data_IF_099497283674
#
_entry.id   IF_099497283674
#
_cell.length_a   1.000
_cell.length_b   1.000
_cell.length_c   1.000
_cell.angle_alpha   90.00
_cell.angle_beta   90.00
_cell.angle_gamma   90.00
#
_symmetry.space_group_name_H-M   'P 1'
#
loop_
_entity.id
_entity.type
_entity.pdbx_description
1 polymer ?
#
# COMPACT_ATOMS: atom_id res chain seq x y z
N UNK A 1 56.16 17.21 7.00
CA UNK A 1 54.95 16.27 7.05
C UNK A 1 54.48 16.80 7.95
N UNK A 2 53.55 17.11 7.65
CA UNK A 2 52.06 17.66 9.12
C UNK A 2 51.38 16.43 8.85
N UNK A 3 50.73 16.05 10.10
CA UNK A 3 50.16 15.24 10.74
C UNK A 3 48.96 16.13 11.23
N UNK A 4 47.69 16.14 9.88
CA UNK A 4 46.85 16.66 10.45
C UNK A 4 46.12 15.45 11.25
N UNK A 5 46.09 16.19 12.31
CA UNK A 5 44.92 15.18 13.44
C UNK A 5 43.83 16.03 13.07
N UNK A 6 42.88 14.98 12.76
CA UNK A 6 42.13 14.91 12.58
C UNK A 6 40.96 14.73 13.60
N UNK A 7 40.77 15.49 14.59
CA UNK A 7 39.85 15.98 15.36
C UNK A 7 38.44 14.73 15.59
N UNK A 8 38.05 14.69 14.75
CA UNK A 8 36.71 14.04 14.55
C UNK A 8 36.92 12.36 15.63
N UNK A 9 38.48 11.95 15.78
CA UNK A 9 38.58 10.45 16.34
C UNK A 9 38.52 11.08 18.09
N UNK A 10 37.92 12.35 18.36
CA UNK A 10 37.94 12.54 19.51
C UNK A 10 36.58 13.06 20.23
N UNK A 11 36.09 12.69 18.94
CA UNK A 11 34.71 13.07 18.95
C UNK A 11 33.52 12.51 20.20
N UNK A 12 32.88 12.99 20.70
CA UNK A 12 31.76 11.91 21.68
C UNK A 12 31.40 11.03 21.14
N UNK A 13 30.81 9.64 20.81
CA UNK A 13 30.17 8.69 20.28
C UNK A 13 28.62 9.12 19.57
N UNK A 14 28.20 10.47 20.68
CA UNK A 14 26.81 10.47 20.19
C UNK A 14 26.85 11.26 19.42
N UNK A 15 28.09 12.36 19.56
CA UNK A 15 27.66 13.35 18.25
C UNK A 15 28.33 12.55 16.88
N UNK A 16 29.17 11.87 16.91
CA UNK A 16 29.37 10.80 15.92
C UNK A 16 28.06 10.31 15.22
N UNK A 17 27.45 9.49 16.36
CA UNK A 17 26.15 9.24 15.79
C UNK A 17 24.85 9.88 15.18
N UNK A 18 25.24 11.07 15.79
CA UNK A 18 24.57 12.20 15.15
C UNK A 18 24.47 12.77 13.72
N UNK A 19 26.17 12.78 13.64
CA UNK A 19 26.78 13.15 12.05
C UNK A 19 26.36 12.23 11.38
N UNK A 20 26.73 10.91 11.53
CA UNK A 20 26.16 9.53 11.04
C UNK A 20 24.84 9.42 9.96
N UNK A 21 24.19 9.63 11.38
CA UNK A 21 22.31 9.60 11.15
C UNK A 21 21.49 10.56 10.01
N UNK A 22 22.52 11.83 9.80
CA UNK A 22 22.19 12.83 8.95
C UNK A 22 22.60 12.76 7.66
N UNK A 23 23.63 11.66 7.43
CA UNK A 23 24.51 11.73 5.86
C UNK A 23 23.47 10.81 5.29
N UNK A 24 23.23 11.09 3.73
CA UNK A 24 23.14 9.90 3.24
C UNK A 24 24.07 8.96 2.70
N UNK A 25 23.92 8.03 2.39
CA UNK A 25 24.25 6.52 2.19
C UNK A 25 25.34 6.50 1.50
N UNK A 26 25.98 7.23 0.60
CA UNK A 26 26.80 7.68 -0.02
C UNK A 26 27.96 8.10 0.84
N UNK A 27 27.37 9.57 1.50
CA UNK A 27 28.37 10.33 2.62
C UNK A 27 28.77 9.08 3.58
N UNK A 28 27.57 8.26 4.49
CA UNK A 28 28.03 7.63 5.67
C UNK A 28 28.90 6.57 5.17
N UNK A 29 28.96 5.76 3.96
CA UNK A 29 30.09 5.16 3.76
C UNK A 29 31.53 5.68 3.84
N UNK A 30 31.80 6.45 2.97
CA UNK A 30 32.59 7.66 2.89
C UNK A 30 33.20 7.96 4.15
N UNK A 31 32.46 8.31 5.48
CA UNK A 31 32.36 8.62 6.77
C UNK A 31 32.53 7.86 7.22
N UNK A 32 32.40 6.65 7.64
CA UNK A 32 33.16 5.21 7.99
C UNK A 32 34.15 5.01 7.51
N UNK A 33 34.78 5.00 6.73
CA UNK A 33 35.98 4.91 5.80
C UNK A 33 37.09 5.47 5.95
N UNK A 34 36.80 6.86 6.91
CA UNK A 34 37.75 7.76 7.54
C UNK A 34 38.79 7.16 8.47
N UNK A 35 37.77 6.46 9.18
CA UNK A 35 39.20 5.80 10.35
C UNK A 35 38.02 4.56 11.19
N UNK A 36 39.47 4.19 11.41
CA UNK A 36 38.46 2.84 12.54
C UNK A 36 37.73 2.84 13.51
N UNK A 37 38.18 4.18 14.45
CA UNK A 37 37.02 4.65 15.64
C UNK A 37 36.10 4.90 15.05
N UNK A 38 35.69 5.85 13.98
CA UNK A 38 34.40 6.29 13.15
C UNK A 38 33.54 5.12 12.23
N UNK A 39 34.44 4.15 12.09
CA UNK A 39 33.94 2.73 12.03
C UNK A 39 33.20 1.98 12.46
N UNK A 40 33.76 1.54 13.58
CA UNK A 40 33.06 0.95 14.69
C UNK A 40 31.78 2.13 15.35
N UNK A 41 31.93 3.34 15.62
CA UNK A 41 30.98 3.73 16.97
C UNK A 41 29.66 4.21 15.56
N UNK A 42 29.64 4.37 14.51
CA UNK A 42 29.15 4.42 13.61
C UNK A 42 28.25 2.84 12.65
N UNK A 43 28.23 1.52 13.51
CA UNK A 43 28.22 0.49 13.04
C UNK A 43 26.56 0.15 12.99
N UNK A 44 25.87 1.04 14.55
CA UNK A 44 24.88 0.50 14.67
C UNK A 44 23.87 1.15 13.48
N UNK A 45 24.26 2.74 12.93
CA UNK A 45 23.41 3.74 12.38
C UNK A 45 23.65 2.77 11.15
N UNK A 46 24.86 3.04 10.02
CA UNK A 46 24.75 1.54 9.12
C UNK A 46 24.19 0.88 9.12
N UNK A 47 23.74 0.01 10.15
CA UNK A 47 23.41 -1.35 9.98
C UNK A 47 21.97 -0.76 9.35
N UNK A 48 20.93 0.49 10.53
CA UNK A 48 19.93 0.79 10.17
C UNK A 48 19.76 1.26 8.73
N UNK A 49 20.67 1.65 8.29
CA UNK A 49 20.46 2.93 6.71
C UNK A 49 20.68 1.71 5.80
N UNK A 50 21.50 0.71 6.20
CA UNK A 50 21.32 -0.14 4.90
C UNK A 50 20.86 -1.48 4.83
N UNK A 51 20.24 -2.00 5.57
CA UNK A 51 19.97 -3.00 6.16
C UNK A 51 18.79 -3.10 6.75
N UNK A 52 17.71 -1.95 7.16
CA UNK A 52 16.42 -1.84 7.64
C UNK A 52 15.56 -2.15 6.80
N UNK A 53 15.89 -1.65 5.42
CA UNK A 53 14.91 -2.48 4.48
C UNK A 53 15.64 -3.47 3.68
N UNK A 54 15.61 -4.47 3.00
CA UNK A 54 16.27 -5.38 2.09
C UNK A 54 15.40 -5.58 1.17
N UNK A 55 15.59 -5.84 0.04
CA UNK A 55 15.62 -5.91 -0.96
C UNK A 55 15.55 -6.96 -2.23
N UNK A 56 14.69 -8.12 -2.70
CA UNK A 56 14.82 -9.12 -3.69
C UNK A 56 14.08 -9.31 -4.76
N UNK A 57 14.84 -10.21 -5.56
CA UNK A 57 13.52 -10.51 -6.50
C UNK A 57 13.01 -12.00 -6.50
N UNK A 58 13.43 -12.80 -5.43
CA UNK A 58 13.17 -13.95 -5.04
C UNK A 58 13.73 -15.13 -6.07
N UNK A 59 15.20 -14.81 -6.56
CA UNK A 59 15.67 -15.71 -7.43
C UNK A 59 16.53 -16.22 -6.08
N UNK A 60 17.54 -17.67 -6.51
CA UNK A 60 18.83 -18.32 -5.82
C UNK A 60 19.51 -17.22 -5.18
N UNK A 61 19.77 -16.23 -5.63
CA UNK A 61 20.79 -15.21 -5.49
C UNK A 61 19.86 -14.28 -4.97
N UNK A 62 18.94 -14.06 -4.17
CA UNK A 62 18.32 -13.75 -4.02
C UNK A 62 17.77 -14.26 -2.25
N UNK A 63 17.93 -15.38 -2.48
CA UNK A 63 17.23 -16.21 -1.49
C UNK A 63 19.07 -16.45 -0.35
N UNK A 64 20.32 -16.37 -1.08
CA UNK A 64 21.34 -16.90 -0.82
C UNK A 64 21.99 -15.68 0.12
N UNK A 65 21.24 -14.60 -0.49
CA UNK A 65 21.87 -13.08 0.60
C UNK A 65 20.69 -12.93 1.20
N UNK A 66 19.53 -13.32 1.03
CA UNK A 66 18.66 -12.98 2.56
C UNK A 66 18.75 -13.95 3.69
N UNK A 67 19.26 -15.46 3.20
CA UNK A 67 19.99 -16.28 4.37
C UNK A 67 21.20 -15.94 4.43
N UNK A 68 22.33 -15.14 4.25
CA UNK A 68 23.18 -14.55 4.98
C UNK A 68 22.88 -13.69 5.97
N UNK A 69 22.01 -12.68 5.62
CA UNK A 69 21.67 -11.77 6.42
C UNK A 69 20.79 -11.84 7.61
N UNK A 70 20.22 -13.61 7.26
CA UNK A 70 18.99 -13.61 8.26
C UNK A 70 19.72 -14.86 9.02
N UNK A 71 21.44 -15.34 8.84
CA UNK A 71 22.23 -16.15 9.52
C UNK A 71 22.97 -14.77 10.33
N UNK A 72 23.29 -13.97 10.13
CA UNK A 72 23.74 -12.76 10.44
C UNK A 72 23.82 -12.35 12.18
N UNK A 73 24.16 -12.98 12.71
CA UNK A 73 23.64 -12.10 14.47
C UNK A 73 23.82 -10.57 14.25
N UNK A 74 24.64 -9.92 13.73
CA UNK A 74 24.73 -8.32 13.75
C UNK A 74 23.99 -7.84 12.46
N UNK A 75 23.35 -8.06 11.53
CA UNK A 75 22.58 -7.50 10.78
C UNK A 75 21.07 -8.22 10.42
N UNK A 76 20.74 -9.07 11.05
CA UNK A 76 19.13 -9.80 11.36
C UNK A 76 18.77 -8.78 12.08
N UNK A 77 19.33 -8.92 13.48
CA UNK A 77 18.21 -7.91 14.18
C UNK A 77 17.64 -6.33 13.55
N UNK A 78 18.48 -5.72 12.65
CA UNK A 78 18.19 -4.61 12.30
C UNK A 78 17.37 -4.87 10.88
N UNK A 79 16.71 -5.61 10.61
CA UNK A 79 15.91 -5.78 9.15
C UNK A 79 14.58 -5.92 9.81
N UNK A 80 13.99 -4.54 9.05
CA UNK A 80 12.50 -4.41 9.61
C UNK A 80 11.77 -4.75 8.43
N UNK A 81 11.64 -4.62 7.22
CA UNK A 81 11.09 -4.55 6.46
C UNK A 81 11.66 -5.60 5.11
N UNK A 82 11.08 -5.90 4.47
CA UNK A 82 11.32 -7.15 3.21
C UNK A 82 10.69 -6.48 1.70
N UNK A 83 11.61 -6.56 1.03
CA UNK A 83 11.07 -5.74 -0.70
C UNK A 83 11.57 -6.63 -1.29
N UNK A 84 9.56 -7.46 -1.83
CA UNK A 84 10.16 -8.32 -3.23
C UNK A 84 9.62 -7.64 -4.30
N UNK A 85 10.81 -7.27 -4.95
CA UNK A 85 10.68 -6.36 -6.17
C UNK A 85 11.32 -7.10 -7.67
N UNK A 86 10.33 -6.59 -8.75
CA UNK A 86 10.95 -7.15 -10.11
C UNK A 86 10.86 -5.89 -10.79
N UNK A 87 11.90 -5.78 -11.79
CA UNK A 87 12.07 -4.31 -12.54
C UNK A 87 12.13 -4.56 -13.38
N UNK A 88 11.68 -6.23 -14.34
CA UNK A 88 11.08 -6.32 -15.65
C UNK A 88 12.54 -5.95 -16.82
N UNK A 89 13.73 -6.28 -16.33
CA UNK A 89 14.83 -5.79 -17.09
C UNK A 89 15.24 -7.55 -17.39
N UNK A 90 15.75 -7.66 -18.97
CA UNK A 90 17.04 -9.16 -18.89
C UNK A 90 17.29 -9.71 -17.84
N UNK A 91 18.07 -8.87 -17.47
CA UNK A 91 19.22 -10.03 -16.12
C UNK A 91 18.13 -9.62 -14.43
N UNK A 92 17.23 -9.35 -14.93
CA UNK A 92 16.61 -9.52 -13.13
C UNK A 92 15.60 -10.13 -13.36
N UNK A 93 15.39 -11.91 -13.26
CA UNK A 93 14.30 -12.70 -13.36
C UNK A 93 13.92 -13.57 -12.75
N UNK A 94 12.49 -13.01 -12.17
CA UNK A 94 11.96 -13.57 -10.70
C UNK A 94 11.87 -14.60 -10.61
N UNK A 95 12.45 -15.05 -9.54
CA UNK A 95 12.35 -16.43 -9.22
C UNK A 95 13.51 -17.74 -9.52
N UNK A 96 14.56 -17.20 -10.55
CA UNK A 96 14.97 -17.57 -11.43
C UNK A 96 16.52 -18.34 -10.44
N UNK A 97 16.61 -19.66 -10.88
CA UNK A 97 17.68 -20.11 -9.83
C UNK A 97 16.82 -21.53 -9.08
N UNK A 98 15.58 -21.06 -8.87
CA UNK A 98 14.65 -21.98 -7.64
C UNK A 98 13.52 -22.75 -8.65
N UNK A 99 13.51 -24.30 -8.28
CA UNK A 99 12.05 -24.85 -8.58
C UNK A 99 10.72 -24.45 -7.94
N UNK A 100 9.90 -24.58 -8.30
CA UNK A 100 8.31 -23.80 -7.90
C UNK A 100 7.28 -24.90 -8.54
N UNK A 101 7.04 -25.59 -7.65
CA UNK A 101 6.42 -26.92 -7.54
C UNK A 101 5.16 -26.77 -7.33
N UNK A 102 4.06 -27.52 -7.99
CA UNK A 102 2.46 -26.76 -8.28
C UNK A 102 1.69 -27.88 -7.91
N UNK A 103 0.67 -27.59 -6.93
CA UNK A 103 -0.40 -28.33 -7.05
C UNK A 103 -1.12 -28.26 -7.83
N UNK A 104 -1.74 -29.23 -8.54
CA UNK A 104 -2.64 -29.42 -9.90
C UNK A 104 -3.76 -28.49 -9.93
N UNK A 105 -4.00 -27.80 -8.81
CA UNK A 105 -5.06 -26.26 -8.77
C UNK A 105 -4.48 -25.11 -8.76
N UNK A 106 -2.56 -25.17 -9.16
CA UNK A 106 -1.78 -24.02 -9.41
C UNK A 106 -1.66 -23.39 -8.28
N UNK A 107 -1.56 -23.72 -7.06
CA UNK A 107 -0.54 -22.84 -5.94
C UNK A 107 0.70 -23.36 -5.69
N UNK A 108 1.61 -22.86 -5.09
CA UNK A 108 2.64 -23.73 -4.74
C UNK A 108 2.29 -24.48 -3.82
N UNK A 109 3.39 -25.59 -4.25
CA UNK A 109 3.54 -26.59 -3.29
C UNK A 109 4.59 -26.28 -1.62
N UNK A 110 4.59 -26.65 -0.80
CA UNK A 110 5.50 -26.55 0.72
C UNK A 110 6.92 -27.55 -0.08
N UNK A 111 7.51 -27.22 -1.34
CA UNK A 111 8.82 -28.01 -1.38
C UNK A 111 10.01 -27.48 -0.97
N UNK A 112 11.19 -27.82 -1.12
CA UNK A 112 12.64 -27.33 -0.74
C UNK A 112 12.64 -26.00 -0.57
N UNK A 113 12.28 -25.32 -1.70
CA UNK A 113 12.56 -23.73 -2.19
C UNK A 113 11.87 -23.36 -1.37
N UNK A 114 10.40 -23.16 -1.44
CA UNK A 114 9.59 -22.65 -0.99
C UNK A 114 10.17 -22.86 0.86
N UNK A 115 10.35 -23.79 1.53
CA UNK A 115 11.24 -24.32 2.53
C UNK A 115 11.94 -23.48 3.06
N UNK A 116 12.90 -22.89 2.66
CA UNK A 116 14.22 -22.86 2.43
C UNK A 116 14.06 -20.48 2.70
N UNK A 117 13.00 -20.31 1.57
CA UNK A 117 12.00 -19.27 2.22
C UNK A 117 11.46 -19.20 3.55
N UNK A 118 10.83 -19.33 3.43
CA UNK A 118 9.99 -19.56 5.30
C UNK A 118 11.49 -19.70 6.28
N UNK A 119 12.28 -20.46 5.97
CA UNK A 119 13.31 -20.29 7.06
C UNK A 119 14.55 -19.22 7.10
N UNK A 120 14.67 -18.01 5.74
CA UNK A 120 15.62 -17.39 5.89
C UNK A 120 14.56 -16.45 6.85
N UNK A 121 13.42 -16.12 6.28
CA UNK A 121 11.82 -14.87 6.64
C UNK A 121 12.20 -15.29 8.22
N UNK A 122 12.49 -16.57 9.00
CA UNK A 122 12.19 -16.65 10.17
C UNK A 122 13.73 -16.30 11.09
N UNK A 123 14.85 -15.95 9.88
CA UNK A 123 16.07 -15.73 10.42
C UNK A 123 15.89 -14.09 10.81
N UNK A 124 14.79 -13.29 10.41
CA UNK A 124 15.07 -12.06 9.90
C UNK A 124 13.93 -11.28 10.81
N UNK A 125 14.46 -11.69 12.07
CA UNK A 125 13.39 -12.20 13.62
C UNK A 125 12.77 -10.99 14.06
N UNK A 126 13.27 -9.39 13.62
CA UNK A 126 12.43 -8.15 13.17
C UNK A 126 11.89 -7.59 12.49
N UNK A 127 11.77 -8.40 11.68
CA UNK A 127 10.67 -8.05 9.94
C UNK A 127 9.46 -8.43 10.20
N UNK A 128 8.66 -7.18 10.40
CA UNK A 128 7.11 -7.10 10.33
C UNK A 128 6.94 -6.35 9.35
N UNK A 129 7.45 -5.89 7.78
CA UNK A 129 6.62 -4.91 6.96
C UNK A 129 7.19 -5.73 5.67
N UNK A 130 5.87 -6.17 4.96
CA UNK A 130 6.41 -6.72 3.70
C UNK A 130 5.88 -5.85 2.85
N UNK A 131 6.57 -5.43 1.10
CA UNK A 131 6.15 -4.72 0.43
C UNK A 131 6.43 -5.35 -0.98
N UNK A 132 5.76 -5.98 -2.00
CA UNK A 132 5.58 -6.85 -2.82
C UNK A 132 5.62 -5.32 -4.11
N UNK A 133 6.67 -5.56 -5.10
CA UNK A 133 6.52 -4.42 -6.58
C UNK A 133 6.91 -5.26 -7.50
N UNK A 134 6.17 -4.19 -8.09
CA UNK A 134 6.17 -5.11 -9.53
C UNK A 134 5.96 -3.73 -10.25
N UNK A 135 7.69 -3.58 -10.81
CA UNK A 135 8.16 -2.29 -12.20
C UNK A 135 8.42 -2.65 -13.58
N UNK A 136 7.34 -2.75 -14.12
CA UNK A 136 7.41 -2.75 -15.90
C UNK A 136 6.48 -3.79 -15.95
N UNK A 137 5.89 -4.36 -17.28
CA UNK A 137 5.20 -5.16 -17.92
C UNK A 137 5.36 -6.54 -18.22
N UNK A 138 5.06 -7.87 -18.12
CA UNK A 138 5.51 -8.70 -18.91
C UNK A 138 4.23 -9.76 -19.22
N UNK A 139 4.02 -10.19 -20.73
CA UNK A 139 3.33 -10.71 -21.24
C UNK A 139 3.45 -12.23 -20.61
N UNK A 140 4.51 -12.11 -19.36
CA UNK A 140 4.74 -13.88 -18.88
C UNK A 140 3.79 -14.38 -17.91
N UNK A 141 3.23 -13.13 -17.61
CA UNK A 141 2.27 -12.97 -16.23
C UNK A 141 1.36 -14.14 -16.36
N UNK A 142 0.39 -14.83 -17.26
CA UNK A 142 -0.12 -14.97 -18.12
C UNK A 142 0.34 -16.90 -18.43
N UNK A 143 1.73 -17.20 -18.28
CA UNK A 143 2.69 -17.97 -18.34
C UNK A 143 2.16 -19.11 -17.39
N UNK A 144 1.52 -20.49 -17.33
CA UNK A 144 1.85 -20.98 -16.27
C UNK A 144 2.89 -21.47 -15.57
N UNK A 145 3.89 -21.69 -16.81
CA UNK A 145 4.90 -22.37 -16.57
C UNK A 145 6.11 -21.46 -15.65
N UNK A 146 5.91 -20.29 -15.49
CA UNK A 146 6.64 -19.38 -14.68
C UNK A 146 6.09 -19.10 -13.21
N UNK A 147 6.74 -18.55 -12.69
CA UNK A 147 6.57 -17.50 -11.17
C UNK A 147 6.35 -15.95 -11.14
N UNK A 148 5.21 -16.01 -11.01
CA UNK A 148 4.36 -14.97 -11.17
C UNK A 148 4.36 -14.11 -10.11
N UNK A 149 3.70 -12.62 -10.36
CA UNK A 149 3.01 -12.00 -9.45
C UNK A 149 1.87 -12.63 -7.99
N UNK A 150 1.34 -13.44 -8.68
CA UNK A 150 0.30 -14.12 -7.69
C UNK A 150 1.08 -15.23 -6.53
N UNK A 151 2.53 -15.33 -6.97
CA UNK A 151 3.35 -16.51 -6.08
C UNK A 151 4.17 -15.79 -5.59
N UNK A 152 4.18 -14.53 -5.23
CA UNK A 152 5.09 -13.59 -5.04
C UNK A 152 4.43 -13.63 -3.21
N UNK A 153 3.12 -13.61 -4.11
CA UNK A 153 1.99 -13.18 -2.28
C UNK A 153 1.91 -14.60 -1.78
N UNK A 154 1.96 -15.90 -2.62
CA UNK A 154 1.92 -16.99 -1.54
C UNK A 154 3.03 -17.43 -0.80
N UNK A 155 4.27 -17.11 -1.95
CA UNK A 155 5.51 -17.64 -0.94
C UNK A 155 5.67 -16.54 0.28
N UNK A 156 5.51 -15.57 -0.12
CA UNK A 156 5.59 -14.14 1.27
C UNK A 156 4.53 -14.72 2.26
N UNK A 157 3.41 -15.36 2.03
CA UNK A 157 2.01 -15.06 3.02
C UNK A 157 2.32 -16.71 3.71
N UNK A 158 2.99 -17.70 3.15
CA UNK A 158 3.20 -18.89 3.34
C UNK A 158 4.92 -18.79 4.05
N UNK A 159 5.97 -18.13 3.91
CA UNK A 159 6.59 -17.38 5.12
C UNK A 159 6.23 -17.22 6.26
N UNK A 160 5.40 -16.31 5.90
CA UNK A 160 4.79 -15.48 7.28
C UNK A 160 3.99 -16.47 8.19
N UNK A 161 3.29 -17.46 7.99
CA UNK A 161 2.43 -18.39 8.43
C UNK A 161 3.58 -19.23 9.14
N UNK A 162 4.45 -19.59 8.51
CA UNK A 162 5.33 -21.00 8.61
C UNK A 162 6.42 -20.53 9.89
N UNK A 163 6.56 -18.69 9.89
CA UNK A 163 7.68 -18.11 10.76
C UNK A 163 6.64 -17.48 11.32
N UNK A 164 5.59 -17.52 11.52
CA UNK A 164 4.58 -16.88 13.28
C UNK A 164 5.06 -15.62 12.95
N UNK A 165 5.24 -14.83 11.63
CA UNK A 165 5.67 -13.53 11.83
C UNK A 165 4.62 -12.64 12.56
N UNK A 166 4.82 -11.61 13.24
CA UNK A 166 3.39 -10.65 13.43
C UNK A 166 3.83 -9.60 12.62
N UNK A 167 2.71 -9.34 11.47
CA UNK A 167 3.00 -8.48 10.80
C UNK A 167 2.49 -6.94 10.75
N UNK A 168 3.19 -6.20 10.44
CA UNK A 168 2.47 -4.90 11.07
C UNK A 168 2.52 -3.88 9.42
N UNK A 169 2.26 -4.39 8.50
CA UNK A 169 2.80 -3.81 6.90
C UNK A 169 2.56 -4.51 5.89
N UNK A 170 1.84 -4.81 5.15
CA UNK A 170 1.57 -5.96 3.93
C UNK A 170 0.73 -4.87 2.66
N UNK A 171 2.13 -4.70 1.86
CA UNK A 171 2.09 -3.96 0.53
C UNK A 171 2.26 -4.45 -0.79
N UNK A 172 0.86 -4.73 -1.11
CA UNK A 172 1.05 -5.26 -2.81
C UNK A 172 1.23 -3.97 -3.67
N UNK A 173 1.74 -3.53 -4.04
CA UNK A 173 2.05 -2.22 -5.65
C UNK A 173 2.76 -2.72 -6.60
N UNK A 174 1.45 -3.42 -7.12
CA UNK A 174 1.69 -4.12 -8.82
C UNK A 174 1.16 -3.10 -9.98
N UNK A 175 0.45 -1.97 -9.88
CA UNK A 175 0.13 -0.84 -10.48
C UNK A 175 1.01 0.16 -10.69
N UNK A 176 2.16 0.44 -11.63
CA UNK A 176 2.75 1.23 -11.52
C UNK A 176 2.31 2.20 -12.70
N UNK A 177 2.58 3.32 -12.57
CA UNK A 177 1.39 4.71 -12.91
C UNK A 177 1.05 4.60 -14.52
N UNK A 178 0.05 4.65 -14.78
CA UNK A 178 -1.14 5.18 -15.95
C UNK A 178 -0.98 3.89 -17.75
N UNK A 179 0.36 2.96 -17.02
CA UNK A 179 0.35 1.74 -18.05
C UNK A 179 -0.41 0.63 -17.69
N UNK A 180 -1.65 0.35 -18.30
CA UNK A 180 -2.35 -0.66 -18.10
C UNK A 180 -1.57 -1.89 -18.26
N UNK A 181 -1.83 -2.73 -18.12
CA UNK A 181 -1.24 -4.17 -17.86
C UNK A 181 -2.10 -5.15 -16.96
N UNK A 182 -1.33 -6.71 -16.80
CA UNK A 182 -1.82 -7.78 -16.56
C UNK A 182 -1.57 -7.90 -15.43
N UNK A 183 -1.80 -7.07 -14.04
CA UNK A 183 -1.87 -7.19 -12.96
C UNK A 183 -2.76 -7.86 -12.15
N UNK A 184 -3.63 -8.87 -13.01
CA UNK A 184 -4.47 -9.58 -12.09
C UNK A 184 -3.97 -10.49 -11.86
N UNK A 185 -4.55 -10.62 -10.34
CA UNK A 185 -3.98 -12.03 -9.50
C UNK A 185 -4.55 -13.44 -10.25
N UNK A 186 -3.86 -14.61 -10.36
CA UNK A 186 -4.30 -15.84 -10.60
C UNK A 186 -4.95 -16.58 -9.78
N UNK A 187 -6.26 -16.33 -9.53
CA UNK A 187 -7.16 -17.03 -8.26
C UNK A 187 -6.58 -18.37 -8.24
N UNK A 188 -6.57 -18.88 -9.03
CA UNK A 188 -6.23 -20.54 -8.33
C UNK A 188 -4.82 -20.51 -7.92
N UNK A 189 -3.84 -19.59 -7.95
CA UNK A 189 -2.30 -19.85 -7.41
C UNK A 189 -2.91 -19.00 -6.32
N UNK A 190 -4.20 -18.41 -5.46
CA UNK A 190 -3.89 -17.86 -3.86
C UNK A 190 -4.52 -19.26 -3.26
N UNK A 191 -4.20 -19.44 -2.36
CA UNK A 191 -4.88 -20.16 -1.33
C UNK A 191 -5.83 -20.00 -0.14
N UNK A 192 -6.88 -19.71 -0.60
CA UNK A 192 -8.24 -19.26 -0.20
C UNK A 192 -7.77 -19.82 1.25
N UNK A 193 -8.11 -21.08 1.45
CA UNK A 193 -8.28 -21.99 2.59
C UNK A 193 -7.55 -21.57 3.89
N UNK A 194 -5.89 -20.88 3.82
CA UNK A 194 -5.45 -21.31 4.32
C UNK A 194 -4.92 -19.67 5.62
N UNK A 195 -5.92 -18.82 4.84
CA UNK A 195 -6.94 -17.69 5.09
C UNK A 195 -7.41 -17.34 6.31
N UNK A 196 -8.22 -18.55 6.69
CA UNK A 196 -9.34 -19.00 7.74
C UNK A 196 -8.16 -19.76 8.85
N UNK A 197 -7.21 -19.81 8.50
CA UNK A 197 -6.64 -21.01 9.90
C UNK A 197 -5.98 -20.06 10.93
N UNK A 198 -6.36 -20.76 11.95
CA UNK A 198 -5.88 -19.87 13.28
C UNK A 198 -4.30 -19.41 13.06
N UNK A 199 -3.49 -20.20 12.15
CA UNK A 199 -2.07 -19.56 12.36
C UNK A 199 -1.81 -18.17 11.73
N UNK A 200 -2.93 -18.05 10.96
CA UNK A 200 -2.68 -16.53 9.49
C UNK A 200 -3.70 -15.85 10.65
N UNK A 201 -4.75 -16.15 11.40
CA UNK A 201 -5.67 -15.13 11.98
C UNK A 201 -4.37 -14.49 13.07
N UNK A 202 -3.82 -15.22 13.58
CA UNK A 202 -3.12 -14.51 14.55
C UNK A 202 -1.89 -13.84 14.20
N UNK A 203 -1.30 -14.19 13.09
CA UNK A 203 -0.24 -13.38 12.60
C UNK A 203 -0.73 -11.57 11.56
N UNK A 204 -1.76 -11.84 11.70
CA UNK A 204 -2.36 -10.50 10.08
C UNK A 204 -3.04 -9.66 11.70
N UNK A 205 -3.94 -10.11 12.63
CA UNK A 205 -4.31 -9.49 13.74
C UNK A 205 -3.75 -7.91 14.08
N UNK A 206 -2.56 -8.17 14.00
CA UNK A 206 -1.40 -7.01 14.10
C UNK A 206 -0.90 -6.26 13.30
N UNK A 207 -1.40 -6.40 11.83
CA UNK A 207 -1.07 -5.88 10.83
C UNK A 207 -2.06 -4.48 10.68
N UNK A 208 -1.38 -3.23 10.25
CA UNK A 208 -1.87 -1.90 10.69
C UNK A 208 -1.69 -1.25 9.12
N UNK A 209 -1.38 -1.53 8.26
CA UNK A 209 -1.42 -1.16 7.15
C UNK A 209 -1.30 -1.63 5.95
N UNK A 210 -2.07 -1.81 5.28
CA UNK A 210 -2.56 -2.54 4.15
C UNK A 210 -2.84 -1.83 2.54
N UNK A 211 -2.53 -2.00 1.59
CA UNK A 211 -1.90 -1.72 0.58
C UNK A 211 -2.77 -2.84 -0.27
N UNK A 212 -3.30 -2.42 -1.47
CA UNK A 212 -3.91 -3.77 -2.16
C UNK A 212 -3.91 -2.93 -3.98
N UNK A 213 -2.87 -2.76 -4.25
CA UNK A 213 -2.68 -1.51 -6.00
C UNK A 213 -2.45 -2.72 -6.68
N UNK A 214 -3.73 -3.67 -7.23
CA UNK A 214 -3.36 -4.71 -8.33
C UNK A 214 -4.57 -4.84 -9.70
N UNK A 215 -4.73 -5.61 -10.44
CA UNK A 215 -6.08 -5.53 -11.63
C UNK A 215 -7.16 -6.15 -10.58
N UNK A 216 -8.47 -5.47 -10.24
CA UNK A 216 -9.77 -6.13 -9.56
C UNK A 216 -10.43 -6.45 -10.90
N UNK A 217 -9.89 -7.76 -12.09
CA UNK A 217 -11.19 -7.56 -12.93
C UNK A 217 -11.75 -8.99 -12.46
N UNK A 218 -11.88 -10.12 -11.68
CA UNK A 218 -12.14 -11.13 -11.52
C UNK A 218 -13.08 -11.11 -10.01
N UNK A 219 -14.09 -11.32 -10.44
CA UNK A 219 -15.31 -11.32 -8.99
C UNK A 219 -14.63 -12.36 -7.87
N UNK A 220 -14.38 -13.20 -8.07
CA UNK A 220 -13.74 -14.27 -6.85
C UNK A 220 -12.34 -13.71 -6.31
N UNK A 221 -11.90 -12.61 -6.54
CA UNK A 221 -10.96 -11.84 -5.61
C UNK A 221 -11.44 -11.32 -4.63
N UNK A 222 -13.07 -11.10 -4.37
CA UNK A 222 -13.55 -10.64 -3.31
C UNK A 222 -13.34 -12.07 -2.07
N UNK A 223 -13.19 -12.88 -2.43
CA UNK A 223 -12.89 -14.10 -0.98
C UNK A 223 -11.92 -14.73 -0.74
N UNK A 224 -10.69 -13.74 -1.54
CA UNK A 224 -9.53 -13.42 -1.34
C UNK A 224 -9.39 -12.51 -0.29
N UNK A 225 -9.42 -11.07 -0.83
CA UNK A 225 -9.57 -10.01 0.12
C UNK A 225 -10.23 -9.99 1.03
N UNK A 226 -11.84 -10.82 1.14
CA UNK A 226 -12.29 -10.92 2.52
C UNK A 226 -11.70 -11.17 3.39
N UNK A 227 -10.83 -12.09 3.69
CA UNK A 227 -10.54 -12.81 5.71
C UNK A 227 -8.94 -12.08 5.60
N UNK A 228 -8.25 -11.01 4.37
CA UNK A 228 -7.11 -10.22 5.04
C UNK A 228 -7.77 -9.32 5.71
N UNK A 229 -8.79 -8.60 5.16
CA UNK A 229 -9.29 -6.97 5.68
C UNK A 229 -9.84 -7.69 6.97
N UNK A 230 -10.65 -8.73 7.25
CA UNK A 230 -11.90 -9.06 8.21
C UNK A 230 -10.44 -9.68 9.58
N UNK A 231 -9.30 -9.98 9.14
CA UNK A 231 -8.48 -10.63 10.36
C UNK A 231 -7.60 -9.63 10.58
N UNK A 232 -7.22 -8.63 10.19
CA UNK A 232 -6.29 -7.67 10.39
C UNK A 232 -7.16 -6.39 11.41
N UNK A 233 -7.00 -6.94 12.79
CA UNK A 233 -8.17 -6.18 13.53
C UNK A 233 -7.00 -4.78 13.99
N UNK A 234 -6.11 -4.77 13.95
CA UNK A 234 -5.21 -3.74 14.15
C UNK A 234 -5.12 -2.60 13.34
N UNK A 235 -6.05 -2.61 12.14
CA UNK A 235 -5.62 -2.04 11.14
C UNK A 235 -6.17 -0.26 11.40
N UNK A 236 -5.19 0.44 10.97
CA UNK A 236 -5.28 1.67 10.93
C UNK A 236 -5.30 2.70 9.47
N UNK A 237 -4.22 1.65 8.58
CA UNK A 237 -4.53 2.30 7.24
C UNK A 237 -4.89 0.95 5.79
N UNK A 238 -6.09 1.41 5.32
CA UNK A 238 -6.81 0.42 4.25
C UNK A 238 -6.40 1.36 2.95
N UNK A 239 -5.48 1.17 1.68
CA UNK A 239 -5.58 1.46 0.50
C UNK A 239 -6.03 0.62 -0.65
N UNK A 240 -7.09 0.66 -1.56
CA UNK A 240 -7.47 -0.24 -2.30
C UNK A 240 -7.94 0.19 -3.71
N UNK A 241 -6.96 -0.38 -4.31
CA UNK A 241 -7.25 0.81 -5.84
C UNK A 241 -7.94 -0.61 -6.76
N UNK A 242 -9.03 -0.43 -7.06
CA UNK A 242 -9.57 -1.33 -7.65
C UNK A 242 -9.41 -1.32 -9.16
N UNK A 243 -8.51 -0.69 -9.99
CA UNK A 243 -8.34 -0.35 -11.02
C UNK A 243 -9.34 -0.67 -11.98
N UNK A 244 -9.42 -1.74 -13.36
CA UNK A 244 -10.48 -2.41 -14.01
C UNK A 244 -11.86 -2.30 -13.59
N UNK A 245 -12.00 -2.40 -12.22
CA UNK A 245 -12.90 -2.33 -11.25
C UNK A 245 -13.99 -3.01 -10.80
N UNK A 246 -14.06 -4.54 -11.98
CA UNK A 246 -15.38 -5.53 -11.95
C UNK A 246 -15.93 -5.70 -10.17
N UNK A 247 -14.41 -5.93 -9.28
CA UNK A 247 -14.96 -6.48 -8.32
C UNK A 247 -14.98 -5.22 -7.02
N UNK A 248 -14.98 -3.91 -7.64
CA UNK A 248 -15.21 -3.14 -6.63
C UNK A 248 -16.68 -3.20 -5.89
N UNK A 249 -17.66 -3.20 -6.37
CA UNK A 249 -19.03 -3.24 -5.83
C UNK A 249 -19.15 -4.45 -4.69
N UNK A 250 -18.85 -5.86 -5.22
CA UNK A 250 -18.97 -6.84 -4.41
C UNK A 250 -17.68 -6.62 -3.54
N UNK A 251 -16.69 -6.03 -3.39
CA UNK A 251 -15.93 -5.59 -2.30
C UNK A 251 -16.33 -5.00 -1.39
N UNK A 252 -16.83 -3.84 -1.75
CA UNK A 252 -17.58 -2.68 -1.12
C UNK A 252 -18.94 -3.46 -0.20
N UNK A 253 -19.57 -4.20 -1.36
CA UNK A 253 -20.59 -4.39 -0.31
C UNK A 253 -20.27 -5.43 0.60
N UNK A 254 -19.26 -6.30 0.80
CA UNK A 254 -19.00 -7.13 1.46
C UNK A 254 -17.94 -6.25 3.05
N UNK A 255 -17.33 -5.76 2.08
CA UNK A 255 -16.40 -4.54 3.55
C UNK A 255 -17.68 -3.98 4.62
N UNK A 256 -18.63 -3.46 3.56
CA UNK A 256 -19.90 -2.61 4.67
C UNK A 256 -20.62 -3.67 5.42
N UNK A 257 -20.54 -4.69 5.16
CA UNK A 257 -21.26 -5.88 6.46
C UNK A 257 -19.96 -6.75 6.99
N UNK A 258 -19.08 -6.03 7.16
CA UNK A 258 -18.00 -6.53 8.39
C UNK A 258 -18.89 -5.81 9.61
N UNK A 259 -18.71 -6.45 10.95
CA UNK A 259 -18.81 -5.35 12.14
C UNK A 259 -17.36 -5.56 12.40
N UNK A 260 -16.60 -4.50 12.35
CA UNK A 260 -15.19 -4.45 12.14
C UNK A 260 -15.41 -4.25 13.65
N UNK A 261 -13.96 -4.33 14.08
CA UNK A 261 -13.55 -3.76 15.56
C UNK A 261 -11.69 -2.89 15.06
N UNK A 262 -12.11 -2.86 14.07
CA UNK A 262 -10.31 -1.92 13.73
C UNK A 262 -10.57 -0.78 13.63
N UNK A 263 -10.10 0.03 14.60
CA UNK A 263 -10.08 1.75 14.08
C UNK A 263 -9.24 2.39 13.27
N UNK A 264 -9.69 2.18 11.46
CA UNK A 264 -9.38 2.54 10.75
C UNK A 264 -9.52 3.78 10.89
N UNK A 265 -8.08 4.48 10.48
CA UNK A 265 -7.67 6.45 10.47
C UNK A 265 -7.73 6.92 8.91
N UNK A 266 -7.26 5.57 8.17
CA UNK A 266 -6.87 6.45 6.74
C UNK A 266 -7.37 5.21 5.81
N UNK A 267 -8.64 6.08 4.91
CA UNK A 267 -8.99 4.76 3.84
C UNK A 267 -8.75 5.72 2.32
N UNK A 268 -8.46 4.73 1.72
CA UNK A 268 -8.04 5.48 0.24
C UNK A 268 -8.56 4.13 -0.65
N UNK A 269 -9.80 5.20 -1.47
CA UNK A 269 -10.46 4.04 -2.44
C UNK A 269 -9.91 4.57 -3.60
N UNK A 270 -9.94 4.14 -4.46
CA UNK A 270 -9.23 4.56 -6.24
C UNK A 270 -9.61 3.55 -6.84
N UNK A 271 -10.65 3.89 -8.35
CA UNK A 271 -11.36 2.71 -8.95
C UNK A 271 -11.06 3.61 -10.81
N UNK A 272 -11.21 2.57 -11.85
CA UNK A 272 -11.40 3.40 -12.96
C UNK A 272 -12.86 3.46 -13.26
N UNK A 273 -13.64 4.17 -14.16
CA UNK A 273 -15.37 4.35 -14.12
C UNK A 273 -15.76 3.65 -14.77
N UNK A 274 -15.36 1.95 -14.65
CA UNK A 274 -16.23 0.92 -15.25
C UNK A 274 -17.46 0.29 -14.28
N UNK A 275 -17.01 0.33 -12.97
CA UNK A 275 -17.54 -0.13 -12.11
C UNK A 275 -18.44 0.83 -11.29
N UNK A 276 -19.92 0.38 -10.73
CA UNK A 276 -20.76 1.71 -10.19
C UNK A 276 -21.02 0.80 -8.43
N UNK A 277 -20.83 1.44 -7.52
CA UNK A 277 -20.41 1.02 -6.39
C UNK A 277 -22.23 1.39 -6.15
N UNK A 278 -22.96 0.43 -4.82
CA UNK A 278 -24.44 1.14 -4.59
C UNK A 278 -23.75 2.13 -2.89
N UNK A 279 -23.99 3.08 -2.96
CA UNK A 279 -23.55 4.46 -2.30
C UNK A 279 -24.63 4.01 -1.09
N UNK A 280 -25.61 3.31 -0.66
CA UNK A 280 -25.74 2.29 0.36
C UNK A 280 -24.99 2.11 0.94
N UNK A 281 -24.00 0.72 0.44
CA UNK A 281 -23.38 0.04 0.62
C UNK A 281 -21.82 0.81 0.87
N UNK A 282 -21.49 1.61 -0.14
CA UNK A 282 -20.32 3.20 0.46
C UNK A 282 -20.39 3.50 2.03
N UNK A 283 -22.02 4.28 1.89
CA UNK A 283 -22.18 4.70 3.11
C UNK A 283 -21.81 4.31 4.56
N UNK A 284 -22.31 2.63 4.38
CA UNK A 284 -22.24 1.67 5.11
C UNK A 284 -21.04 1.91 6.22
N UNK A 285 -20.18 1.36 4.90
CA UNK A 285 -18.55 1.32 4.95
C UNK A 285 -17.92 2.05 5.45
N UNK A 286 -18.33 3.45 5.37
CA UNK A 286 -17.75 4.52 5.87
C UNK A 286 -18.51 5.09 7.33
N UNK A 287 -19.02 4.72 7.54
CA UNK A 287 -20.11 4.62 8.69
C UNK A 287 -19.47 3.94 10.00
N UNK A 288 -18.73 2.74 9.76
CA UNK A 288 -18.36 1.72 9.91
C UNK A 288 -16.98 2.29 11.21
N UNK A 289 -16.42 3.13 10.36
CA UNK A 289 -15.26 4.09 10.52
C UNK A 289 -15.39 5.62 11.48
N UNK A 290 -16.78 5.79 11.08
CA UNK A 290 -17.18 7.40 11.77
C UNK A 290 -16.30 7.87 12.70
N UNK A 291 -16.26 7.10 13.74
CA UNK A 291 -15.69 7.48 15.01
C UNK A 291 -13.84 7.58 15.22
N UNK A 292 -13.55 6.64 13.93
CA UNK A 292 -11.64 6.64 14.27
C UNK A 292 -11.37 7.50 12.86
N UNK A 293 -12.21 7.41 11.59
CA UNK A 293 -11.75 7.91 10.71
C UNK A 293 -11.22 9.29 10.20
N UNK A 294 -9.78 9.32 10.42
CA UNK A 294 -9.14 11.15 10.21
C UNK A 294 -8.66 11.40 9.04
N UNK A 295 -8.20 10.73 8.32
CA UNK A 295 -7.89 10.81 6.56
C UNK A 295 -8.79 10.21 5.55
N UNK A 296 -9.18 10.89 4.56
CA UNK A 296 -10.27 10.06 3.39
C UNK A 296 -9.69 10.53 2.39
N UNK A 297 -9.41 9.60 1.29
CA UNK A 297 -9.10 9.75 0.26
C UNK A 297 -10.12 8.70 -1.01
N UNK A 298 -11.21 9.90 -1.51
CA UNK A 298 -11.97 8.85 -2.82
C UNK A 298 -11.26 9.42 -4.13
N UNK A 299 -11.17 8.49 -5.63
CA UNK A 299 -10.58 8.76 -6.30
C UNK A 299 -11.30 8.22 -7.48
N UNK A 300 -12.07 8.99 -8.68
CA UNK A 300 -12.28 8.04 -9.41
C UNK A 300 -13.75 6.79 -9.03
N UNK A 301 -14.64 6.81 -8.10
CA UNK A 301 -15.59 6.25 -7.59
C UNK A 301 -17.01 6.70 -8.47
N UNK A 302 -17.48 5.35 -8.95
CA UNK A 302 -18.78 5.76 -9.72
C UNK A 302 -20.16 5.61 -9.11
N UNK A 303 -21.14 5.80 -8.40
CA UNK A 303 -22.09 5.36 -7.98
C UNK A 303 -23.09 5.48 -8.98
N UNK A 304 -23.79 3.96 -8.94
CA UNK A 304 -25.08 3.14 -9.35
C UNK A 304 -26.80 4.45 -9.38
N UNK A 305 -26.72 5.24 -8.40
CA UNK A 305 -27.69 6.31 -8.51
C UNK A 305 -27.04 7.19 -7.59
N UNK A 306 -28.23 8.50 -7.01
CA UNK A 306 -27.59 9.79 -6.61
C UNK A 306 -27.11 9.70 -5.03
N UNK A 307 -26.31 9.70 -4.58
CA UNK A 307 -25.45 9.78 -3.39
C UNK A 307 -24.46 10.49 -2.70
N UNK A 308 -23.36 10.68 -3.33
CA UNK A 308 -21.88 11.34 -3.21
C UNK A 308 -22.97 13.30 -2.28
N UNK A 309 -24.24 13.32 -2.28
CA UNK A 309 -24.30 14.44 -2.15
C UNK A 309 -24.82 13.92 -0.15
N UNK A 310 -25.40 13.10 -0.52
CA UNK A 310 -25.98 12.55 1.60
C UNK A 310 -24.25 11.74 1.71
N UNK A 311 -23.32 11.11 1.36
CA UNK A 311 -22.59 10.97 1.92
C UNK A 311 -21.60 12.20 2.38
N UNK A 312 -21.51 13.04 1.20
CA UNK A 312 -20.25 13.77 1.67
C UNK A 312 -20.94 14.78 2.79
N UNK A 313 -22.15 14.88 3.28
CA UNK A 313 -23.50 15.88 4.64
C UNK A 313 -22.65 14.86 5.70
N UNK A 314 -22.87 13.00 5.65
CA UNK A 314 -22.82 12.29 6.56
C UNK A 314 -21.27 12.44 7.22
N UNK A 315 -20.54 12.80 5.85
CA UNK A 315 -18.58 13.20 6.39
C UNK A 315 -18.14 14.36 7.25
N UNK A 316 -19.44 15.05 6.88
CA UNK A 316 -19.12 16.36 7.44
C UNK A 316 -19.27 16.05 9.53
N UNK A 317 -19.94 15.10 9.34
CA UNK A 317 -20.57 14.73 11.08
C UNK A 317 -19.54 14.00 12.12
N UNK A 318 -18.39 13.24 10.73
CA UNK A 318 -17.27 12.42 11.92
C UNK A 318 -16.52 13.29 12.70
N UNK A 319 -16.63 12.94 13.59
CA UNK A 319 -15.75 13.52 15.01
C UNK A 319 -14.42 13.95 14.66
N UNK A 320 -13.55 13.26 14.42
CA UNK A 320 -11.89 13.25 14.01
C UNK A 320 -11.60 13.13 12.44
N UNK A 321 -12.35 13.94 11.73
CA UNK A 321 -11.87 13.50 9.86
C UNK A 321 -11.22 14.68 9.79
N UNK A 322 -10.14 15.22 9.73
CA UNK A 322 -8.89 15.94 9.89
C UNK A 322 -8.81 16.23 7.82
N UNK A 323 -8.42 15.39 7.20
CA UNK A 323 -8.22 15.73 5.81
C UNK A 323 -9.02 14.78 5.15
N UNK A 324 -9.18 15.21 3.81
CA UNK A 324 -9.89 14.69 2.67
C UNK A 324 -9.82 15.00 1.79
N UNK A 325 -9.59 14.18 0.73
CA UNK A 325 -9.44 14.32 -0.75
C UNK A 325 -10.54 13.29 -1.77
N UNK A 326 -10.62 14.44 -2.75
CA UNK A 326 -12.29 14.13 -3.54
C UNK A 326 -11.90 14.30 -5.12
N UNK A 327 -11.19 13.32 -5.84
CA UNK A 327 -10.92 13.38 -7.11
C UNK A 327 -12.19 12.42 -8.29
N UNK A 328 -12.56 13.43 -9.15
CA UNK A 328 -13.68 12.67 -9.58
C UNK A 328 -14.49 11.47 -9.77
N UNK A 329 -15.59 12.11 -8.80
CA UNK A 329 -16.87 11.54 -8.19
C UNK A 329 -17.65 11.64 -9.42
N UNK A 330 -18.61 10.41 -9.58
CA UNK A 330 -19.36 10.29 -10.65
C UNK A 330 -20.68 9.61 -10.10
N UNK A 331 -21.42 10.27 -10.29
CA UNK A 331 -23.29 9.72 -10.19
C UNK A 331 -23.62 9.62 -11.98
N UNK A 332 -24.23 8.04 -11.78
CA UNK A 332 -25.13 8.01 -13.47
C UNK A 332 -24.51 8.77 -14.49
N UNK A 333 -23.06 8.33 -14.76
CA UNK A 333 -22.18 9.17 -15.77
C UNK A 333 -22.15 10.82 -15.81
N UNK A 334 -22.15 11.28 -14.59
CA UNK A 334 -21.83 13.25 -14.81
C UNK A 334 -21.08 13.18 -13.42
N UNK A 335 -20.13 14.09 -13.62
CA UNK A 335 -19.14 14.30 -13.07
C UNK A 335 -19.81 15.47 -11.97
N UNK A 336 -19.41 14.83 -10.69
CA UNK A 336 -19.76 15.79 -9.76
C UNK A 336 -19.14 16.98 -9.36
N UNK A 337 -19.36 18.47 -9.37
CA UNK A 337 -18.59 19.40 -9.76
C UNK A 337 -19.10 20.34 -8.56
N UNK A 338 -18.13 20.86 -7.65
CA UNK A 338 -18.14 22.31 -6.76
C UNK A 338 -17.71 23.80 -6.74
N UNK A 339 -18.80 23.75 -7.13
CA UNK A 339 -18.81 25.36 -7.48
C UNK A 339 -18.21 26.11 -6.12
N UNK A 340 -18.23 26.03 -5.30
CA UNK A 340 -18.25 26.97 -4.28
C UNK A 340 -16.40 27.20 -4.31
N UNK A 341 -15.53 25.61 -4.80
CA UNK A 341 -14.42 25.41 -4.51
C UNK A 341 -13.37 26.59 -4.49
N UNK A 342 -14.00 27.45 -5.67
CA UNK A 342 -13.24 28.50 -5.90
C UNK A 342 -13.55 30.28 -5.08
N UNK A 343 -14.39 29.68 -4.17
CA UNK A 343 -14.93 30.90 -2.72
C UNK A 343 -14.26 30.65 -1.39
N UNK A 344 -13.75 29.49 -1.41
CA UNK A 344 -13.56 29.22 -0.26
C UNK A 344 -11.76 29.88 0.23
N UNK A 345 -11.94 30.59 0.39
CA UNK A 345 -10.67 31.35 1.24
C UNK A 345 -9.51 30.08 1.10
N UNK A 346 -8.27 31.01 0.78
CA UNK A 346 -6.74 30.14 1.22
C UNK A 346 -7.04 30.27 2.44
N UNK A 347 -7.09 29.27 3.27
CA UNK A 347 -7.77 29.35 4.71
C UNK A 347 -7.11 29.81 6.05
N UNK A 348 -7.89 30.58 6.72
CA UNK A 348 -6.90 31.18 8.29
C UNK A 348 -5.53 29.82 8.66
N UNK A 349 -4.52 30.36 9.74
CA UNK A 349 -3.58 29.80 9.95
C UNK A 349 -3.98 28.11 10.88
N UNK A 350 -3.02 27.54 9.33
CA UNK A 350 -3.43 26.03 9.97
C UNK A 350 -4.30 25.28 9.20
N UNK A 351 -5.21 25.64 8.28
CA UNK A 351 -5.94 25.13 7.65
C UNK A 351 -4.99 25.14 5.88
N UNK A 352 -5.10 23.81 5.33
CA UNK A 352 -5.20 23.87 3.70
C UNK A 352 -5.74 23.19 3.15
N UNK A 353 -6.51 24.18 1.78
CA UNK A 353 -7.49 24.08 0.96
C UNK A 353 -6.86 24.20 -0.46
N UNK A 354 -7.24 22.99 -1.00
CA UNK A 354 -6.67 23.20 -3.29
C UNK A 354 -8.03 22.80 -3.55
N UNK A 355 -8.18 22.92 -4.75
CA UNK A 355 -8.77 22.31 -5.69
C UNK A 355 -7.66 22.62 -6.93
N UNK A 356 -8.60 21.50 -8.00
CA UNK A 356 -8.18 21.66 -9.32
C UNK A 356 -8.57 21.63 -10.21
N UNK A 357 -9.34 22.78 -11.14
CA UNK A 357 -10.12 22.98 -12.33
C UNK A 357 -9.88 21.72 -12.83
N UNK A 358 -11.07 21.50 -13.67
CA UNK A 358 -11.28 20.17 -15.08
C UNK A 358 -11.86 20.85 -16.31
N UNK A 359 -10.45 21.60 -17.18
CA UNK A 359 -11.36 22.04 -17.83
C UNK A 359 -12.55 21.46 -19.28
N UNK A 360 -13.31 22.05 -19.59
CA UNK A 360 -14.55 21.46 -20.36
C UNK A 360 -14.90 22.22 -21.19
N UNK A 361 -15.99 22.00 -22.51
CA UNK A 361 -16.16 22.61 -23.61
C UNK A 361 -17.48 23.97 -23.00
N UNK A 362 -18.08 23.53 -21.89
CA UNK A 362 -18.81 24.62 -21.33
C UNK A 362 -18.53 25.48 -20.24
N UNK A 363 -17.08 25.06 -19.70
CA UNK A 363 -16.51 25.89 -19.08
C UNK A 363 -15.39 25.00 -17.75
N UNK A 364 -14.91 25.45 -17.43
CA UNK A 364 -14.10 24.74 -15.81
C UNK A 364 -14.86 24.24 -14.80
N UNK A 365 -14.85 22.97 -14.66
CA UNK A 365 -15.34 22.20 -13.47
C UNK A 365 -14.64 21.90 -12.42
N UNK A 366 -15.03 22.35 -11.02
CA UNK A 366 -14.38 21.46 -10.24
C UNK A 366 -14.50 20.53 -9.84
N UNK A 367 -14.02 19.53 -10.22
CA UNK A 367 -13.82 18.16 -10.26
C UNK A 367 -12.89 16.98 -8.44
N UNK A 368 -11.76 18.00 -8.55
CA UNK A 368 -11.02 17.50 -7.24
C UNK A 368 -10.66 19.06 -6.08
N UNK A 369 -10.88 18.09 -5.33
CA UNK A 369 -11.00 19.44 -4.00
C UNK A 369 -9.99 18.21 -2.92
N UNK A 370 -9.18 19.21 -2.09
CA UNK A 370 -8.35 18.30 -1.32
C UNK A 370 -8.69 19.64 0.12
N UNK A 371 -8.65 18.57 1.29
CA UNK A 371 -8.45 19.84 2.62
C UNK A 371 -8.21 19.18 3.59
N UNK A 372 -7.01 19.89 4.49
CA UNK A 372 -6.46 19.39 5.38
C UNK A 372 -6.02 20.46 6.62
N UNK A 373 -6.89 20.01 7.85
CA UNK A 373 -6.76 21.22 8.84
C UNK A 373 -8.09 20.78 9.52
N UNK A 374 -8.30 22.23 10.94
CA UNK A 374 -9.15 21.97 11.44
C UNK A 374 -10.45 22.12 11.41
N UNK A 375 -10.28 22.96 10.14
CA UNK A 375 -11.53 23.39 9.50
C UNK A 375 -12.14 22.41 8.54
N UNK A 376 -11.51 21.22 8.52
CA UNK A 376 -11.83 20.54 7.60
C UNK A 376 -13.28 19.73 7.06
N UNK A 377 -13.77 19.90 8.53
CA UNK A 377 -15.53 20.04 8.30
C UNK A 377 -16.57 20.43 7.79
N UNK A 378 -16.12 21.83 8.25
CA UNK A 378 -16.89 22.98 7.58
C UNK A 378 -16.75 23.36 6.22
N UNK A 379 -15.09 23.19 5.74
CA UNK A 379 -15.10 22.88 4.60
C UNK A 379 -16.18 22.03 3.70
N UNK A 380 -15.99 20.56 4.18
CA UNK A 380 -16.77 19.73 3.46
C UNK A 380 -18.40 19.84 3.63
N UNK A 381 -18.63 20.64 4.77
CA UNK A 381 -19.97 21.03 4.79
C UNK A 381 -20.89 21.71 3.65
N UNK A 382 -19.84 22.93 3.83
CA UNK A 382 -20.26 24.05 2.39
C UNK A 382 -20.33 23.25 1.02
N UNK A 383 -19.17 22.57 0.75
CA UNK A 383 -18.70 21.97 -0.38
C UNK A 383 -20.07 20.85 -0.63
N UNK A 384 -20.40 20.09 0.09
CA UNK A 384 -21.73 18.82 -0.16
C UNK A 384 -22.97 19.56 -0.29
N UNK A 385 -23.48 20.65 0.64
CA UNK A 385 -24.56 22.00 0.18
C UNK A 385 -25.10 22.35 -0.93
N UNK A 386 -23.24 22.93 -1.52
CA UNK A 386 -23.42 23.44 -2.92
C UNK A 386 -23.10 22.48 -4.01
N UNK A 387 -23.11 21.16 -3.49
CA UNK A 387 -22.47 20.13 -4.53
C UNK A 387 -23.79 20.25 -5.92
N UNK A 388 -22.87 20.07 -7.21
CA UNK A 388 -23.65 20.02 -8.28
C UNK A 388 -23.53 18.92 -9.47
N UNK A 389 -24.21 18.74 -10.18
CA UNK A 389 -24.52 17.48 -11.16
C UNK A 389 -24.52 18.23 -12.23
N UNK A 390 -22.49 17.43 -13.20
CA UNK A 390 -22.42 18.10 -14.53
C UNK A 390 -22.52 16.93 -15.62
N UNK A 391 -23.35 17.31 -16.31
CA UNK A 391 -23.32 16.56 -17.67
C UNK A 391 -22.69 15.96 -18.10
N UNK A 392 -21.69 14.99 -18.53
CA UNK A 392 -21.31 14.03 -19.62
C UNK A 392 -21.94 14.11 -21.18
N UNK A 393 -22.17 15.26 -22.00
CA UNK A 393 -22.81 15.49 -22.99
C UNK A 393 -22.22 14.34 -23.78
N UNK A 394 -22.39 13.02 -24.44
CA UNK A 394 -21.70 12.12 -25.64
C UNK A 394 -21.10 13.09 -26.27
N UNK A 395 -19.64 12.77 -26.58
CA UNK A 395 -19.01 13.18 -27.90
C UNK A 395 -19.73 12.49 -28.81
N UNK A 396 -20.43 13.46 -29.74
CA UNK A 396 -20.49 13.06 -31.05
C UNK A 396 -19.96 13.01 -31.82
N UNK A 397 -19.30 11.17 -32.20
CA UNK A 397 -17.89 10.91 -33.18
C UNK A 397 -18.43 11.74 -34.50
#
# INVERSE_FOLDING_TARGET
>A
MSTSNSNFGRLPIELLQAIASRLPAEDLCSFRLSCKSIYENTMYIFRCTFFERIETNLSLKGLERVEAIANDSDLAPHVRSLAAKYAGVPEDKLGEGLTWNRHSSGYLLLDADVQKWAEALRGLVNCTSFHLIREGWSDKDTCLDHFTSTDIITLILNGIIGARIPVKEFLVDFITGFRGGANALDLRRLNVPDLWKPEFIAVWANLQCLLLNFTMEKIGIVDWIDPIVRHATDLRKLTILFDNGWAARGLIERLSSLGTTSQLQELTLNSVTKSKINGASLSKLLHNYRDSLCVLNIRWITLESSGWKSILRMLSEFPVLKSFSFDTLIEDRCDMHFPVASEIPTVDEGTEFTFRPRKRRDGPINTRVSCRGPNAKAVLQRLADSMEIFNRKPQML
#
